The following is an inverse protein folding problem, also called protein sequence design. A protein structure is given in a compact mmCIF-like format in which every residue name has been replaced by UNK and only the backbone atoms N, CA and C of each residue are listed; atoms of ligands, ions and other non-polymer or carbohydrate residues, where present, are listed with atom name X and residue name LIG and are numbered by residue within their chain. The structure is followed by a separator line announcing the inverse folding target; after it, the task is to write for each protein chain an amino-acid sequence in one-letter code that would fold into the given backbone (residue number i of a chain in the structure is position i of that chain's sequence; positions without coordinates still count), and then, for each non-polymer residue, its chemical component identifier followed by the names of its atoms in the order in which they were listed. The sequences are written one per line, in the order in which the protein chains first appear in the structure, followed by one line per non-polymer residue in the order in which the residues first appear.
data_IF_859050083897
#
_entry.id   IF_859050083897
#
_cell.length_a   1.000
_cell.length_b   1.000
_cell.length_c   1.000
_cell.angle_alpha   90.00
_cell.angle_beta   90.00
_cell.angle_gamma   90.00
#
_symmetry.space_group_name_H-M   'P 1'
#
loop_
_entity.id
_entity.type
_entity.pdbx_description
1 polymer ?
#
# COMPACT_ATOMS: atom_id res chain seq x y z
N UNK A 1 -22.67 8.81 -0.75
CA UNK A 1 -20.97 9.49 -0.58
C UNK A 1 -20.16 10.49 -1.66
N UNK A 2 -19.33 10.89 -0.62
CA UNK A 2 -19.24 12.39 -1.22
C UNK A 2 -17.76 11.85 -2.43
N UNK A 3 -17.99 12.99 -3.10
CA UNK A 3 -17.14 12.86 -3.83
C UNK A 3 -15.19 12.37 -3.65
N UNK A 4 -15.00 13.00 -2.42
CA UNK A 4 -13.64 12.44 -1.65
C UNK A 4 -13.61 11.68 -1.73
N UNK A 5 -14.82 10.67 -1.00
CA UNK A 5 -14.71 9.31 -0.15
C UNK A 5 -14.85 8.38 -1.89
N UNK A 6 -15.53 8.77 -2.70
CA UNK A 6 -15.12 7.90 -4.14
C UNK A 6 -13.86 7.88 -4.65
N UNK A 7 -12.75 8.95 -4.44
CA UNK A 7 -11.03 9.35 -5.10
C UNK A 7 -10.51 8.53 -3.86
N UNK A 8 -10.77 8.53 -2.82
CA UNK A 8 -9.98 7.61 -1.80
C UNK A 8 -10.11 6.58 -1.72
N UNK A 9 -11.60 5.96 -2.37
CA UNK A 9 -11.72 4.81 -2.45
C UNK A 9 -10.75 3.64 -3.80
N UNK A 10 -10.72 4.53 -5.24
CA UNK A 10 -10.08 4.54 -6.07
C UNK A 10 -8.50 4.40 -5.92
N UNK A 11 -7.71 5.38 -5.35
CA UNK A 11 -6.59 5.39 -4.78
C UNK A 11 -6.43 4.42 -3.76
N UNK A 12 -7.22 3.87 -3.17
CA UNK A 12 -7.03 2.53 -2.20
C UNK A 12 -6.65 1.30 -3.01
N UNK A 13 -7.70 1.38 -4.05
CA UNK A 13 -7.77 0.43 -5.00
C UNK A 13 -6.52 0.19 -5.73
N UNK A 14 -5.82 1.14 -6.59
CA UNK A 14 -4.58 1.39 -6.78
C UNK A 14 -3.39 0.29 -6.19
N UNK A 15 -3.58 1.42 -5.25
CA UNK A 15 -2.17 1.12 -4.15
C UNK A 15 -2.07 -0.24 -3.63
N UNK A 16 -3.35 -0.77 -3.36
CA UNK A 16 -3.80 -2.25 -2.99
C UNK A 16 -3.18 -3.47 -4.06
N UNK A 17 -2.79 -3.06 -5.31
CA UNK A 17 -2.75 -3.55 -6.38
C UNK A 17 -0.76 -3.73 -7.07
N UNK A 18 -0.14 -2.47 -6.47
CA UNK A 18 0.99 -1.95 -6.39
C UNK A 18 1.88 -3.17 -6.13
N UNK A 19 3.16 -3.08 -6.65
CA UNK A 19 4.41 -4.47 -5.52
C UNK A 19 4.98 -3.39 -5.07
N UNK A 20 5.75 -4.27 -4.10
CA UNK A 20 7.13 -3.05 -3.69
C UNK A 20 7.71 -2.17 -4.08
N UNK A 21 8.02 -3.01 -5.43
CA UNK A 21 8.84 -2.30 -6.25
C UNK A 21 8.43 -1.11 -7.51
N UNK A 22 7.27 -1.21 -7.37
CA UNK A 22 6.27 0.25 -8.39
C UNK A 22 6.65 1.02 -6.66
N UNK A 23 6.39 0.91 -5.70
CA UNK A 23 6.37 2.37 -4.77
C UNK A 23 7.76 2.63 -4.63
N UNK A 24 8.66 1.81 -4.69
CA UNK A 24 10.30 1.96 -4.05
C UNK A 24 10.50 3.06 -5.62
N UNK A 25 10.22 2.92 -6.82
CA UNK A 25 10.26 3.59 -8.12
C UNK A 25 9.79 4.73 -8.03
N UNK A 26 8.50 4.89 -7.53
CA UNK A 26 7.93 6.09 -7.48
C UNK A 26 8.40 7.01 -5.80
N UNK A 27 8.85 6.12 -5.47
CA UNK A 27 9.63 7.06 -3.95
C UNK A 27 11.10 7.61 -4.79
N UNK A 28 12.08 6.52 -5.54
CA UNK A 28 13.44 7.57 -6.07
C UNK A 28 12.85 8.74 -6.70
N UNK A 29 11.45 8.84 -7.87
CA UNK A 29 10.66 9.63 -8.55
C UNK A 29 10.12 11.05 -7.72
N UNK A 30 10.33 10.79 -6.38
CA UNK A 30 9.39 11.73 -5.75
C UNK A 30 10.33 13.35 -5.70
N UNK A 31 9.26 14.18 -6.39
CA UNK A 31 9.55 15.31 -6.62
C UNK A 31 9.68 16.24 -5.19
N UNK A 32 8.67 16.47 -4.21
CA UNK A 32 8.78 16.66 -2.44
C UNK A 32 8.43 16.03 -2.00
N UNK A 33 8.65 16.72 -0.64
CA UNK A 33 8.88 16.07 0.42
C UNK A 33 7.26 14.59 0.76
N UNK A 34 6.19 15.81 0.61
CA UNK A 34 4.89 15.04 0.39
C UNK A 34 4.75 14.14 -0.03
N UNK A 35 5.09 13.91 -1.46
CA UNK A 35 5.14 12.95 -2.10
C UNK A 35 5.95 11.48 -1.05
N UNK A 36 7.28 12.23 -0.90
CA UNK A 36 8.02 11.01 -0.17
C UNK A 36 7.48 10.54 0.82
N UNK A 37 6.51 11.55 1.73
CA UNK A 37 6.35 10.50 3.21
C UNK A 37 5.06 9.79 2.27
N UNK A 38 4.25 10.22 1.45
CA UNK A 38 2.98 9.49 0.86
C UNK A 38 3.31 8.14 0.45
N UNK A 39 4.96 7.93 -0.43
CA UNK A 39 5.14 7.13 -0.26
C UNK A 39 5.45 5.80 0.48
N UNK A 40 6.50 6.78 1.52
CA UNK A 40 6.99 5.95 2.23
C UNK A 40 6.06 5.59 3.29
N UNK A 41 4.69 6.00 3.09
CA UNK A 41 3.50 5.48 4.14
C UNK A 41 2.74 4.10 3.02
N UNK A 42 2.50 4.68 1.91
CA UNK A 42 2.21 3.21 0.92
C UNK A 42 3.26 2.17 0.75
N UNK A 43 4.23 2.35 1.07
CA UNK A 43 5.23 1.05 1.79
C UNK A 43 4.98 -0.30 2.67
N UNK A 44 5.14 1.38 3.77
CA UNK A 44 4.80 0.16 5.31
C UNK A 44 3.30 -0.59 5.34
N UNK A 45 1.52 0.36 4.55
CA UNK A 45 1.08 -0.15 4.29
C UNK A 45 1.04 -1.58 3.53
N UNK A 46 1.77 -1.31 2.24
CA UNK A 46 1.71 -2.92 1.43
C UNK A 46 2.46 -3.57 2.21
N UNK A 47 3.49 -3.54 3.49
CA UNK A 47 4.26 -4.59 3.96
C UNK A 47 3.16 -5.37 5.07
N UNK A 48 2.60 -4.37 5.36
CA UNK A 48 1.34 -5.01 6.59
C UNK A 48 0.66 -5.72 5.92
N UNK A 49 -0.11 -5.21 5.17
CA UNK A 49 -0.75 -6.22 4.12
C UNK A 49 -0.04 -8.13 3.87
N UNK A 50 1.20 -7.62 3.20
CA UNK A 50 1.78 -9.20 3.04
C UNK A 50 1.67 -9.70 4.31
N UNK A 51 1.99 -9.48 5.56
CA UNK A 51 2.51 -9.68 6.36
C UNK A 51 1.12 -10.45 7.38
N UNK A 52 0.23 -9.88 7.29
CA UNK A 52 -0.92 -10.32 7.44
C UNK A 52 -1.69 -11.62 6.45
N UNK A 53 -1.24 -11.63 5.23
CA UNK A 53 -1.26 -12.30 3.96
C UNK A 53 -0.60 -13.72 4.57
N UNK A 54 0.56 -13.58 5.13
CA UNK A 54 1.37 -14.68 5.62
C UNK A 54 0.80 -15.61 7.00
N UNK A 55 0.74 -14.12 8.09
CA UNK A 55 0.43 -14.78 9.00
C UNK A 55 -1.04 -16.26 8.97
N UNK A 56 -2.07 -15.21 8.22
CA UNK A 56 -3.40 -16.06 8.03
C UNK A 56 -3.04 -17.23 7.22
N UNK A 57 -1.77 -17.69 6.49
CA UNK A 57 -1.73 -18.72 5.61
C UNK A 57 -0.75 -19.86 6.75
N UNK A 58 -0.01 -19.35 7.86
CA UNK A 58 0.10 -20.10 9.31
C UNK A 58 -0.87 -20.67 10.17
N UNK A 59 -1.96 -19.73 9.96
CA UNK A 59 -2.96 -20.14 11.06
C UNK A 59 -3.79 -21.53 10.15
N UNK A 60 -3.58 -21.12 9.17
CA UNK A 60 -4.63 -22.62 8.36
C UNK A 60 -3.70 -23.83 8.00
N UNK A 61 -2.39 -24.00 8.45
CA UNK A 61 -1.52 -24.81 7.86
C UNK A 61 -1.47 -25.60 9.45
N UNK A 62 -1.85 -24.91 11.19
CA UNK A 62 -1.71 -25.47 12.37
C UNK A 62 -3.12 -25.49 13.23
N UNK A 63 -4.22 -25.60 12.26
CA UNK A 63 -5.54 -25.43 12.70
C UNK A 63 -6.06 -26.88 12.12
#
# INVERSE_FOLDING_TARGET
MSEETRELKEIYGKIKRMSIDDIHEALKTAETEEERELYLNMTSFIMQMEQKKILKRKEKVHG
#
